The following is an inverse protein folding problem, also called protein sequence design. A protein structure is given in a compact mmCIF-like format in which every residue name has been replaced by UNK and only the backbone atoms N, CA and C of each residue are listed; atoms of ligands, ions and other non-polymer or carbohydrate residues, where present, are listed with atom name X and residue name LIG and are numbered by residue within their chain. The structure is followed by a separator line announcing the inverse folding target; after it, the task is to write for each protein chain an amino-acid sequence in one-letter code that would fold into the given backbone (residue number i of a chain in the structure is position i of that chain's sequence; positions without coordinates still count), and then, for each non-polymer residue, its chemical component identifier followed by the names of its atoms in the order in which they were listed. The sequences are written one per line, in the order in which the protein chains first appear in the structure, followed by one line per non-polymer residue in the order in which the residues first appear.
data_IF_381877367423
#
_entry.id   IF_381877367423
#
_cell.length_a   1.000
_cell.length_b   1.000
_cell.length_c   1.000
_cell.angle_alpha   90.00
_cell.angle_beta   90.00
_cell.angle_gamma   90.00
#
_symmetry.space_group_name_H-M   'P 1'
#
loop_
_entity.id
_entity.type
_entity.pdbx_description
1 polymer ?
#
# COMPACT_ATOMS: atom_id res chain seq x y z
N UNK A 1 25.73 4.05 9.79
CA UNK A 1 25.08 3.11 8.97
C UNK A 1 23.47 3.38 8.62
N UNK A 2 22.79 3.90 8.39
CA UNK A 2 21.63 3.76 7.88
C UNK A 2 21.26 2.35 7.88
N UNK A 3 20.40 1.16 8.75
CA UNK A 3 20.47 0.09 8.07
C UNK A 3 18.83 -0.13 7.48
N UNK A 4 18.00 0.43 5.83
CA UNK A 4 17.67 0.35 5.73
C UNK A 4 16.70 -1.35 5.40
N UNK A 5 15.88 -0.99 6.90
CA UNK A 5 15.03 -2.65 6.82
C UNK A 5 13.94 -2.28 5.58
N UNK A 6 13.34 -3.08 4.55
CA UNK A 6 12.43 -3.20 3.91
C UNK A 6 12.09 -4.75 4.02
N UNK A 7 10.86 -4.70 4.60
CA UNK A 7 10.18 -6.51 4.74
C UNK A 7 8.78 -6.37 4.28
N UNK A 8 8.36 -6.91 3.26
CA UNK A 8 7.20 -7.42 2.61
C UNK A 8 6.62 -8.88 2.99
N UNK A 9 5.67 -8.62 3.33
CA UNK A 9 5.00 -9.98 4.54
C UNK A 9 3.52 -10.09 3.69
N UNK A 10 3.47 -10.89 2.89
CA UNK A 10 2.20 -11.21 2.56
C UNK A 10 1.54 -12.15 2.92
N UNK A 11 0.23 -11.76 3.62
CA UNK A 11 -0.60 -12.43 4.51
C UNK A 11 -1.42 -13.27 3.99
N UNK A 12 -2.43 -12.61 2.71
CA UNK A 12 -3.21 -13.36 1.84
C UNK A 12 -2.47 -13.11 0.58
N UNK A 13 -2.28 -14.15 -0.24
CA UNK A 13 -2.16 -14.05 -1.68
C UNK A 13 -3.08 -13.53 -2.48
N UNK A 14 -2.40 -12.20 -3.68
CA UNK A 14 -3.39 -11.38 -4.19
C UNK A 14 -4.55 -10.11 -3.52
N UNK A 15 -4.39 -10.47 -2.25
CA UNK A 15 -5.48 -9.41 -1.47
C UNK A 15 -4.40 -8.80 -0.66
N UNK A 16 -3.56 -8.95 0.30
CA UNK A 16 -3.19 -8.78 1.74
C UNK A 16 -1.50 -8.27 2.09
N UNK A 17 -0.61 -7.85 1.30
CA UNK A 17 0.41 -6.93 1.96
C UNK A 17 1.02 -6.44 2.89
N UNK A 18 1.64 -6.91 3.84
CA UNK A 18 2.31 -5.71 4.98
C UNK A 18 3.59 -5.51 4.74
N UNK A 19 3.97 -4.22 4.35
CA UNK A 19 5.45 -3.54 3.85
C UNK A 19 5.52 -2.95 5.25
N UNK A 20 6.91 -3.75 5.46
CA UNK A 20 7.39 -3.12 7.10
C UNK A 20 8.85 -2.66 6.58
N UNK A 21 9.37 -1.47 7.10
CA UNK A 21 10.17 -0.73 7.27
C UNK A 21 10.87 0.36 8.31
N UNK A 22 12.41 0.82 7.39
CA UNK A 22 12.42 1.50 9.35
C UNK A 22 11.61 3.01 9.21
N UNK A 23 11.07 3.19 8.23
CA UNK A 23 10.33 4.52 8.35
C UNK A 23 8.95 4.44 8.93
N UNK A 24 8.34 3.09 8.92
CA UNK A 24 7.01 2.60 9.21
C UNK A 24 6.82 1.36 8.80
N UNK A 25 5.38 1.14 8.71
CA UNK A 25 4.45 0.06 7.92
C UNK A 25 3.24 0.47 7.17
N UNK A 26 3.23 -0.01 5.92
CA UNK A 26 2.06 -0.01 5.52
C UNK A 26 1.44 -1.16 4.85
N UNK A 27 -0.18 -1.55 4.93
CA UNK A 27 -0.62 -2.32 4.55
C UNK A 27 -1.62 -2.44 3.19
N UNK A 28 -1.40 -2.87 2.20
CA UNK A 28 -1.89 -2.64 0.73
C UNK A 28 -2.83 -3.98 1.11
N UNK A 29 -4.33 -3.57 0.95
CA UNK A 29 -5.33 -4.69 0.67
C UNK A 29 -6.06 -4.36 -0.43
N UNK A 30 -6.04 -5.61 -1.19
CA UNK A 30 -6.75 -5.48 -2.70
C UNK A 30 -6.01 -6.28 -3.89
N UNK A 31 -6.89 -6.36 -4.40
CA UNK A 31 -6.68 -7.08 -6.39
C UNK A 31 -5.60 -6.40 -7.14
N UNK A 32 -5.36 -6.67 -8.37
CA UNK A 32 -4.32 -5.59 -9.43
C UNK A 32 -5.60 -4.99 -9.53
N UNK A 33 -6.57 -4.72 -9.69
CA UNK A 33 -7.71 -4.09 -10.52
C UNK A 33 -7.79 -2.89 -8.96
N UNK A 34 -7.94 -2.99 -8.08
CA UNK A 34 -8.47 -2.65 -6.67
C UNK A 34 -7.82 -2.50 -5.32
N UNK A 35 -6.34 -1.69 -5.07
CA UNK A 35 -5.76 -2.20 -4.04
C UNK A 35 -5.64 -0.43 -2.90
N UNK A 36 -6.04 -0.44 -1.93
CA UNK A 36 -6.02 0.21 -0.91
C UNK A 36 -4.96 -0.06 0.38
N UNK A 37 -3.74 1.24 -0.11
CA UNK A 37 -2.66 0.80 1.01
C UNK A 37 -2.52 1.78 2.71
N UNK A 38 -2.83 1.39 3.77
CA UNK A 38 -2.75 2.17 4.67
C UNK A 38 -1.38 2.15 5.75
N UNK A 39 -0.84 2.94 5.49
CA UNK A 39 0.26 3.04 6.39
C UNK A 39 0.72 3.97 7.86
N UNK A 40 1.34 3.73 8.64
CA UNK A 40 1.43 4.43 9.87
C UNK A 40 1.39 5.55 10.34
N UNK A 41 2.00 6.44 8.97
CA UNK A 41 2.08 7.76 9.25
C UNK A 41 0.86 8.44 9.03
N UNK A 42 -0.28 8.07 8.91
CA UNK A 42 -1.46 8.45 8.73
C UNK A 42 -1.86 8.67 7.01
N UNK A 43 -0.92 7.76 6.44
CA UNK A 43 -0.62 8.10 4.71
C UNK A 43 -1.70 7.17 4.25
N UNK A 44 -2.85 7.32 3.75
CA UNK A 44 -3.82 5.90 3.02
C UNK A 44 -3.76 6.54 1.57
N UNK A 45 -3.90 5.54 0.57
CA UNK A 45 -3.87 5.45 -0.64
C UNK A 45 -4.57 4.11 -1.39
N UNK A 46 -5.42 4.83 -1.92
CA UNK A 46 -6.67 3.89 -2.67
C UNK A 46 -5.95 3.79 -4.53
N UNK A 47 -6.23 3.06 -5.00
CA UNK A 47 -5.81 2.58 -6.38
C UNK A 47 -6.97 2.16 -7.19
N UNK A 48 -7.47 2.28 -8.30
CA UNK A 48 -8.06 1.25 -8.94
C UNK A 48 -7.52 1.32 -10.30
N UNK A 49 -7.60 0.23 -11.18
CA UNK A 49 -7.59 0.12 -12.67
C UNK A 49 -8.40 -0.07 -13.26
N UNK A 50 -9.00 1.24 -14.17
CA UNK A 50 -10.10 0.98 -14.79
C UNK A 50 -10.07 0.66 -15.88
N UNK A 51 -11.31 0.00 -16.81
CA UNK A 51 -10.99 -0.44 -18.28
C UNK A 51 -10.52 0.48 -19.12
N UNK A 52 -9.67 0.15 -20.38
CA UNK A 52 -9.31 1.50 -20.76
C UNK A 52 -7.97 1.72 -20.83
N UNK A 53 -7.22 1.24 -19.92
CA UNK A 53 -5.96 2.27 -19.57
C UNK A 53 -5.85 3.28 -18.63
N UNK A 54 -6.63 3.27 -18.06
CA UNK A 54 -7.07 4.32 -17.10
C UNK A 54 -6.62 3.93 -15.66
N UNK A 55 -6.46 4.45 -14.85
CA UNK A 55 -6.09 4.25 -13.75
C UNK A 55 -6.79 5.13 -12.47
N UNK A 56 -7.07 5.26 -11.88
CA UNK A 56 -7.31 6.30 -10.91
C UNK A 56 -6.74 6.14 -9.51
N UNK A 57 -6.42 6.91 -8.59
CA UNK A 57 -5.31 6.99 -7.28
C UNK A 57 -5.77 8.23 -6.72
N UNK A 58 -6.04 7.76 -5.24
CA UNK A 58 -6.54 9.03 -4.30
C UNK A 58 -5.76 8.41 -2.93
N UNK A 59 -5.07 9.80 -2.78
CA UNK A 59 -4.45 9.76 -1.25
C UNK A 59 -4.99 10.91 -0.52
N UNK A 60 -4.90 9.92 0.55
CA UNK A 60 -5.31 10.93 2.05
C UNK A 60 -4.04 10.81 2.63
N UNK A 61 -3.53 12.01 3.43
CA UNK A 61 -3.04 12.16 4.35
C UNK A 61 -3.04 12.66 5.62
N UNK A 62 -3.85 12.14 7.07
CA UNK A 62 -3.97 12.73 8.13
C UNK A 62 -2.56 13.85 8.37
N UNK A 63 -3.29 14.94 8.27
CA UNK A 63 -2.56 16.31 8.87
C UNK A 63 -2.29 15.58 10.58
#
# INVERSE_FOLDING_TARGET
MSLYYHKRITLIPRLLHLNVGTHGWSLSLGTRRAHITRGSGGRSRASVRLPGGFSWHRSFRRR
#
